data_IF_698344498109
#
_entry.id   IF_698344498109
#
_cell.length_a   1.000
_cell.length_b   1.000
_cell.length_c   1.000
_cell.angle_alpha   90.00
_cell.angle_beta   90.00
_cell.angle_gamma   90.00
#
_symmetry.space_group_name_H-M   'P 1'
#
loop_
_entity.id
_entity.type
_entity.pdbx_description
1 polymer ?
#
# COMPACT_ATOMS: atom_id res chain seq x y z
N UNK A 1 -3.51 14.74 8.65
CA UNK A 1 -4.07 13.97 8.20
C UNK A 1 -2.86 12.39 8.31
N UNK A 2 -1.93 12.77 9.33
CA UNK A 2 -1.55 11.29 10.22
C UNK A 2 -3.03 10.75 11.32
N UNK A 3 -3.17 11.92 11.55
CA UNK A 3 -3.79 11.59 12.91
C UNK A 3 -5.69 11.33 11.94
N UNK A 4 -5.67 11.90 11.54
CA UNK A 4 -7.32 11.25 10.30
C UNK A 4 -7.13 10.12 9.77
N UNK A 5 -6.27 9.45 9.70
CA UNK A 5 -5.63 8.05 8.85
C UNK A 5 -5.89 7.25 10.01
N UNK A 6 -5.46 7.66 11.21
CA UNK A 6 -5.08 6.67 12.15
C UNK A 6 -6.59 6.80 13.26
N UNK A 7 -7.33 7.96 13.36
CA UNK A 7 -8.78 7.90 13.69
C UNK A 7 -9.79 6.83 12.52
N UNK A 8 -9.70 7.09 11.43
CA UNK A 8 -10.41 6.25 10.07
C UNK A 8 -9.83 4.47 9.99
N UNK A 9 -8.58 4.37 10.09
CA UNK A 9 -7.87 2.91 10.55
C UNK A 9 -9.16 2.26 11.91
N UNK A 10 -8.55 3.11 12.99
CA UNK A 10 -9.53 2.50 14.36
C UNK A 10 -11.19 2.37 14.37
N UNK A 11 -11.56 3.45 13.71
CA UNK A 11 -12.86 3.07 13.31
C UNK A 11 -13.12 1.61 12.27
N UNK A 12 -12.46 1.44 11.53
CA UNK A 12 -12.49 0.47 10.76
C UNK A 12 -12.63 -0.73 11.20
N UNK A 13 -11.35 -0.78 12.26
CA UNK A 13 -10.88 -2.20 13.17
C UNK A 13 -12.01 -2.21 14.19
N UNK A 14 -12.76 -1.42 14.90
CA UNK A 14 -13.83 -1.34 15.74
C UNK A 14 -15.31 -2.22 15.22
N UNK A 15 -15.42 -2.38 13.85
CA UNK A 15 -16.70 -3.24 13.53
C UNK A 15 -16.12 -4.45 13.62
N UNK A 16 -15.01 -4.92 14.16
CA UNK A 16 -15.01 -6.99 14.65
C UNK A 16 -14.42 -7.50 13.26
N UNK A 17 -15.53 -7.40 12.08
CA UNK A 17 -15.60 -8.09 11.03
C UNK A 17 -14.56 -7.42 9.62
N UNK A 18 -13.86 -6.78 9.91
CA UNK A 18 -13.10 -5.98 9.11
C UNK A 18 -11.78 -7.22 8.34
N UNK A 19 -11.68 -7.22 7.26
CA UNK A 19 -11.06 -7.71 6.48
C UNK A 19 -9.76 -6.47 5.81
N UNK A 20 -8.75 -7.27 5.88
CA UNK A 20 -7.79 -6.55 4.86
C UNK A 20 -8.14 -5.56 3.62
N UNK A 21 -9.04 -5.97 2.76
CA UNK A 21 -9.32 -4.98 2.23
C UNK A 21 -10.59 -3.86 2.57
N UNK A 22 -11.24 -3.92 3.65
CA UNK A 22 -11.80 -3.33 4.77
C UNK A 22 -10.96 -1.92 4.79
N UNK A 23 -9.70 -1.80 5.26
CA UNK A 23 -8.72 -0.54 5.27
C UNK A 23 -8.22 0.26 4.11
N UNK A 24 -8.62 -0.72 3.25
CA UNK A 24 -8.19 -0.30 1.53
C UNK A 24 -8.87 1.32 1.67
N UNK A 25 -10.11 1.55 1.61
CA UNK A 25 -10.66 3.23 1.82
C UNK A 25 -9.64 3.89 2.64
N UNK A 26 -9.31 3.59 3.77
CA UNK A 26 -8.36 4.41 4.68
C UNK A 26 -7.11 4.94 3.80
N UNK A 27 -6.09 3.86 3.46
CA UNK A 27 -4.99 3.78 2.46
C UNK A 27 -5.20 5.10 1.62
N UNK A 28 -5.80 4.78 0.83
CA UNK A 28 -6.40 5.24 -0.31
C UNK A 28 -6.58 6.87 -0.11
N UNK A 29 -7.69 7.31 1.08
CA UNK A 29 -8.00 8.55 1.08
C UNK A 29 -6.15 9.14 1.85
N UNK A 30 -5.44 8.48 2.16
CA UNK A 30 -4.55 9.34 2.87
C UNK A 30 -3.18 9.43 1.58
N UNK A 31 -3.40 8.27 0.81
CA UNK A 31 -2.36 8.64 -0.58
C UNK A 31 -3.19 9.73 -1.55
N UNK A 32 -4.47 9.78 -1.42
CA UNK A 32 -4.95 11.01 -2.01
C UNK A 32 -4.93 12.63 -1.79
N UNK A 33 -4.85 12.26 -0.42
CA UNK A 33 -4.92 13.58 0.53
C UNK A 33 -3.75 14.24 0.48
N UNK A 34 -1.97 13.37 0.59
CA UNK A 34 -1.00 13.46 0.70
C UNK A 34 -0.59 14.11 -0.74
N UNK A 35 -1.27 13.86 -2.28
CA UNK A 35 -1.12 14.05 -3.51
C UNK A 35 -1.67 15.36 -3.92
N UNK A 36 -2.40 15.73 -3.10
CA UNK A 36 -3.60 17.18 -3.24
C UNK A 36 -2.48 18.42 -2.53
N UNK A 37 -2.04 17.79 -1.44
CA UNK A 37 -1.31 18.99 -0.67
C UNK A 37 0.13 19.05 -0.99
N UNK A 38 0.91 17.87 -2.06
CA UNK A 38 1.78 18.07 -2.76
C UNK A 38 1.62 18.92 -3.82
N UNK A 39 0.13 18.79 -4.45
CA UNK A 39 0.34 19.29 -5.97
C UNK A 39 0.58 18.52 -6.57
N UNK A 40 0.64 17.10 -6.39
CA UNK A 40 0.88 16.00 -7.50
C UNK A 40 -0.19 15.82 -8.07
N UNK A 41 -0.29 15.05 -8.94
CA UNK A 41 -1.48 14.25 -9.49
C UNK A 41 -1.85 13.14 -9.56
N UNK A 42 -1.94 12.56 -8.50
CA UNK A 42 -1.53 10.94 -7.83
C UNK A 42 -3.31 10.33 -8.33
N UNK A 43 -3.35 9.19 -9.00
CA UNK A 43 -4.69 8.45 -8.79
C UNK A 43 -4.36 6.83 -8.30
N UNK A 44 -5.42 6.77 -7.08
CA UNK A 44 -5.14 5.59 -6.42
C UNK A 44 -6.11 4.45 -7.04
N UNK A 45 -5.13 3.15 -7.47
CA UNK A 45 -6.45 2.35 -8.06
C UNK A 45 -6.46 0.84 -7.23
N UNK A 46 -7.83 0.92 -6.40
CA UNK A 46 -7.58 -0.19 -5.25
C UNK A 46 -7.95 -1.33 -6.24
N UNK A 47 -7.76 -2.86 -5.77
CA UNK A 47 -7.90 -3.94 -6.58
C UNK A 47 -7.86 -3.68 -8.12
N UNK A 48 -6.90 -3.48 -8.74
CA UNK A 48 -6.73 -3.48 -10.11
C UNK A 48 -7.22 -4.64 -10.66
N UNK A 49 -6.99 -4.20 -12.17
CA UNK A 49 -7.11 -5.56 -13.20
C UNK A 49 -6.17 -6.66 -12.85
N UNK A 50 -5.80 -7.65 -13.31
CA UNK A 50 -4.84 -8.62 -13.42
C UNK A 50 -3.73 -8.10 -14.32
N UNK A 51 -2.65 -7.85 -13.89
CA UNK A 51 -1.14 -7.90 -14.76
C UNK A 51 -0.65 -9.39 -14.96
N UNK A 52 0.53 -9.42 -15.71
CA UNK A 52 1.69 -10.20 -16.33
C UNK A 52 1.80 -10.93 -14.70
N UNK A 53 2.33 -9.91 -14.01
CA UNK A 53 3.07 -9.98 -12.92
C UNK A 53 2.33 -10.82 -11.26
N UNK A 54 1.04 -10.78 -11.50
CA UNK A 54 0.13 -10.89 -10.60
C UNK A 54 -1.36 -9.78 -10.66
N UNK A 55 -1.48 -9.96 -9.39
CA UNK A 55 -2.85 -8.84 -8.86
C UNK A 55 -1.98 -8.23 -7.60
N UNK A 56 -1.40 -7.11 -7.35
CA UNK A 56 -0.94 -6.25 -6.61
C UNK A 56 -2.52 -5.80 -5.77
N UNK A 57 -2.23 -5.22 -4.84
CA UNK A 57 -3.73 -4.25 -3.86
C UNK A 57 -4.07 -3.14 -4.41
N UNK A 58 -3.48 -2.54 -4.67
CA UNK A 58 -3.22 -1.19 -5.30
C UNK A 58 -2.09 -0.76 -6.49
N UNK A 59 -2.38 -0.16 -6.93
CA UNK A 59 -2.26 0.49 -8.47
C UNK A 59 -1.77 2.16 -8.50
N UNK A 60 -1.09 2.82 -8.16
CA UNK A 60 -0.61 4.09 -8.13
C UNK A 60 -0.10 4.84 -9.72
N UNK A 61 -1.02 5.70 -10.01
CA UNK A 61 -1.06 6.30 -11.57
C UNK A 61 -0.22 8.14 -11.24
N UNK A 62 0.80 8.30 -12.08
CA UNK A 62 0.71 9.80 -12.40
C UNK A 62 -0.25 10.28 -13.70
N UNK A 63 -0.97 11.25 -13.22
CA UNK A 63 -2.03 11.13 -13.96
C UNK A 63 -2.86 10.17 -14.15
N UNK A 64 -3.58 10.62 -15.43
CA UNK A 64 -4.40 8.91 -15.47
C UNK A 64 -3.58 7.72 -16.80
N UNK A 65 -1.99 8.60 -17.24
CA UNK A 65 -1.60 7.63 -18.41
C UNK A 65 -0.46 6.88 -17.89
N UNK A 66 0.52 7.30 -16.82
CA UNK A 66 1.82 6.28 -16.33
C UNK A 66 1.80 5.73 -14.99
N UNK A 67 1.96 4.77 -14.91
CA UNK A 67 1.74 3.64 -13.57
C UNK A 67 3.06 3.93 -13.35
N UNK A 68 3.15 4.67 -11.77
CA UNK A 68 4.31 4.72 -11.43
C UNK A 68 4.62 3.99 -9.70
N UNK A 69 3.63 3.20 -9.55
CA UNK A 69 4.30 2.09 -8.48
C UNK A 69 3.06 1.15 -8.22
N UNK A 70 3.29 0.61 -7.41
CA UNK A 70 2.71 -0.67 -6.62
C UNK A 70 2.27 -0.71 -4.82
N UNK A 71 1.22 -1.15 -4.38
CA UNK A 71 1.16 -1.45 -3.12
C UNK A 71 0.81 -2.66 -3.09
N UNK A 72 1.23 -3.69 -1.95
CA UNK A 72 0.57 -4.67 -1.13
C UNK A 72 0.58 -4.39 0.18
N UNK A 73 -0.55 -4.45 0.30
CA UNK A 73 -0.89 -4.75 1.82
C UNK A 73 -1.33 -5.83 2.50
N UNK A 74 -0.80 -5.93 3.74
CA UNK A 74 -1.16 -7.06 4.87
C UNK A 74 -2.18 -6.39 5.62
N UNK A 75 -3.27 -7.66 6.44
CA UNK A 75 -3.89 -7.54 7.85
C UNK A 75 -3.08 -6.69 8.92
N UNK A 76 -3.47 -6.00 9.33
CA UNK A 76 -3.47 -4.53 10.21
C UNK A 76 -2.45 -5.46 11.43
N UNK A 77 -3.01 -6.48 12.07
CA UNK A 77 -2.45 -7.24 12.73
C UNK A 77 -1.35 -8.33 12.55
N UNK A 78 -0.57 -8.06 10.86
CA UNK A 78 0.71 -8.43 10.87
C UNK A 78 1.92 -8.19 11.04
N UNK A 79 2.16 -8.31 12.71
CA UNK A 79 3.23 -7.23 13.09
C UNK A 79 4.37 -7.76 12.40
N UNK A 80 4.59 -8.84 11.84
CA UNK A 80 6.21 -8.99 11.46
C UNK A 80 5.82 -9.38 10.07
N UNK A 81 6.36 -8.13 9.25
CA UNK A 81 6.40 -8.04 7.53
C UNK A 81 7.71 -8.72 6.95
N UNK A 82 8.79 -9.20 7.83
CA UNK A 82 10.15 -9.46 7.47
C UNK A 82 9.34 -11.34 6.48
N UNK A 83 8.78 -11.69 7.32
CA UNK A 83 8.16 -13.12 6.65
C UNK A 83 7.37 -12.75 5.32
N UNK A 84 6.30 -12.10 5.69
CA UNK A 84 5.66 -11.41 4.02
C UNK A 84 6.86 -10.82 2.56
N UNK A 85 8.40 -10.79 3.64
CA UNK A 85 9.05 -10.50 2.29
C UNK A 85 9.81 -11.46 1.58
N UNK A 86 9.77 -12.49 2.58
CA UNK A 86 10.46 -13.79 2.19
C UNK A 86 9.75 -14.73 1.22
N UNK A 87 8.03 -14.09 1.80
CA UNK A 87 6.98 -14.51 0.42
C UNK A 87 7.31 -14.66 -1.01
N UNK A 88 6.78 -15.64 -1.96
CA UNK A 88 7.14 -16.55 -3.11
C UNK A 88 6.19 -15.05 -3.71
N UNK A 89 5.35 -15.10 -3.60
CA UNK A 89 4.25 -13.52 -3.88
C UNK A 89 5.44 -12.10 -3.72
N UNK A 90 5.81 -11.78 -2.94
CA UNK A 90 6.28 -10.72 -2.75
C UNK A 90 7.81 -10.81 -3.47
N UNK A 91 8.69 -11.71 -3.17
CA UNK A 91 9.79 -11.72 -4.17
C UNK A 91 9.63 -11.72 -5.92
N UNK A 92 8.03 -12.67 -6.22
CA UNK A 92 7.77 -11.92 -7.51
C UNK A 92 7.81 -10.42 -7.73
N UNK A 93 6.85 -9.56 -6.75
CA UNK A 93 6.33 -8.43 -7.01
C UNK A 93 7.52 -7.62 -7.44
N UNK A 94 8.91 -7.52 -6.29
CA UNK A 94 9.63 -7.04 -6.14
C UNK A 94 10.37 -7.41 -7.42
N UNK A 95 10.81 -8.40 -7.61
CA UNK A 95 11.31 -8.66 -9.19
C UNK A 95 10.93 -7.79 -10.18
N UNK A 96 9.30 -7.94 -10.51
CA UNK A 96 8.69 -7.41 -11.73
C UNK A 96 8.11 -5.98 -11.25
N UNK A 97 8.07 -5.10 -10.43
CA UNK A 97 7.70 -3.77 -10.41
C UNK A 97 8.80 -2.99 -9.88
N UNK A 98 8.73 -2.10 -10.67
CA UNK A 98 9.96 -0.78 -10.49
C UNK A 98 10.19 -0.16 -9.27
N UNK A 99 8.65 -0.16 -8.51
CA UNK A 99 8.40 0.08 -7.46
C UNK A 99 7.33 -0.02 -6.57
N UNK A 100 7.41 -0.40 -5.49
CA UNK A 100 6.76 -1.46 -4.58
C UNK A 100 6.44 -1.17 -3.07
N UNK A 101 5.42 -0.67 -2.72
CA UNK A 101 5.42 -0.52 -1.07
C UNK A 101 4.45 -1.86 -0.48
N UNK A 102 5.22 -2.64 0.51
CA UNK A 102 4.74 -3.40 1.61
C UNK A 102 4.32 -2.55 2.97
N UNK A 103 2.82 -2.96 2.81
CA UNK A 103 2.34 -2.63 4.12
C UNK A 103 1.57 -2.98 5.23
N UNK A 104 1.77 -3.01 6.45
CA UNK A 104 0.36 -3.22 7.18
C UNK A 104 -0.47 -2.49 7.89
N UNK A 105 -0.48 -1.34 6.89
CA UNK A 105 -1.11 0.19 7.14
C UNK A 105 -0.68 1.36 8.75
N UNK A 106 0.32 0.46 9.44
CA UNK A 106 1.58 0.95 10.27
C UNK A 106 2.88 1.22 9.87
N UNK A 107 3.45 0.01 9.48
CA UNK A 107 4.60 0.19 8.65
C UNK A 107 4.67 0.10 7.50
N UNK A 108 5.47 1.07 6.36
CA UNK A 108 5.62 1.21 5.51
C UNK A 108 6.94 0.38 4.67
N UNK A 109 7.41 -0.08 3.88
CA UNK A 109 8.39 -0.44 3.03
C UNK A 109 8.74 -0.62 1.85
N UNK A 110 9.23 0.42 1.29
CA UNK A 110 9.91 1.09 -0.08
C UNK A 110 10.77 0.03 -0.53
N UNK A 111 10.21 -0.88 -2.01
CA UNK A 111 11.48 -1.54 -2.15
C UNK A 111 11.47 -0.57 -4.00
N UNK A 112 12.77 -0.21 -4.47
CA UNK A 112 13.15 -0.10 -5.73
C UNK A 112 13.59 -1.06 -6.32
N UNK A 113 13.25 -1.66 -7.72
CA UNK A 113 14.24 -2.39 -8.35
C UNK A 113 14.35 -3.92 -7.53
N UNK A 114 12.97 -4.21 -6.76
CA UNK A 114 13.28 -5.57 -5.55
C UNK A 114 14.54 -5.17 -4.32
N UNK A 115 15.24 -4.15 -4.19
CA UNK A 115 15.74 -3.54 -3.40
C UNK A 115 14.84 -3.40 -2.20
N UNK A 116 15.32 -3.23 -0.90
CA UNK A 116 14.57 -2.57 -0.02
C UNK A 116 15.11 -0.69 0.49
N UNK A 117 14.91 -0.19 0.64
CA UNK A 117 15.18 1.39 0.05
C UNK A 117 15.00 2.27 1.33
N UNK A 118 13.73 1.90 2.04
CA UNK A 118 13.18 2.56 2.87
C UNK A 118 12.23 2.00 3.97
N UNK A 119 12.28 1.88 4.87
CA UNK A 119 11.22 1.50 6.14
C UNK A 119 11.30 2.47 7.39
N UNK A 120 9.52 2.99 7.33
CA UNK A 120 9.33 3.79 7.95
C UNK A 120 8.14 3.01 8.98
N UNK A 121 7.59 2.98 10.52
CA UNK A 121 6.79 2.70 10.53
C UNK A 121 5.90 4.22 11.19
N UNK A 122 4.71 4.45 11.23
CA UNK A 122 3.54 5.76 11.52
C UNK A 122 3.07 4.91 12.63
N UNK A 123 2.87 5.09 13.72
CA UNK A 123 2.37 4.66 15.11
C UNK A 123 2.84 4.93 16.38
#
# INVERSE_FOLDING_TARGET
MLEKYFQDLCKTMKLGDAREESYYPDLKKLLETWSEKGKRNIFVTPLPKKTEAGNPDFRIWNGKEKIVGYIEAKDPKVENLDSVEDSEQLKRYRGTFPNLILTNFFEFRLYRNGQLVEKVSIG
#
